data_IF_700974817696
#
_entry.id   IF_700974817696
#
_cell.length_a   1.000
_cell.length_b   1.000
_cell.length_c   1.000
_cell.angle_alpha   90.00
_cell.angle_beta   90.00
_cell.angle_gamma   90.00
#
_symmetry.space_group_name_H-M   'P 1'
#
loop_
_entity.id
_entity.type
_entity.pdbx_description
1 polymer ?
#
# COMPACT_ATOMS: atom_id res chain seq x y z
N UNK A 1 23.04 22.47 18.17
CA UNK A 1 22.75 21.07 17.47
C UNK A 1 23.36 19.55 18.24
N UNK A 2 24.35 20.15 19.51
CA UNK A 2 24.62 18.93 19.88
C UNK A 2 24.29 18.82 21.04
N UNK A 3 23.39 19.52 21.95
CA UNK A 3 22.71 19.70 22.94
C UNK A 3 21.43 19.51 22.62
N UNK A 4 20.90 19.08 21.44
CA UNK A 4 19.66 18.44 20.97
C UNK A 4 20.15 17.06 20.70
N UNK A 5 20.65 16.53 19.85
CA UNK A 5 21.09 15.18 19.84
C UNK A 5 21.24 14.45 21.40
N UNK A 6 22.11 15.46 22.31
CA UNK A 6 22.09 14.61 23.47
C UNK A 6 20.96 14.23 24.40
N UNK A 7 19.72 15.73 24.06
CA UNK A 7 18.43 14.95 24.73
C UNK A 7 17.58 14.31 23.95
N UNK A 8 17.63 13.96 22.23
CA UNK A 8 17.07 13.10 22.00
C UNK A 8 17.43 11.84 22.56
N UNK A 9 19.05 11.60 22.69
CA UNK A 9 19.37 10.21 23.18
C UNK A 9 18.97 10.23 24.39
N UNK A 10 18.87 10.95 24.94
CA UNK A 10 18.15 10.83 26.75
C UNK A 10 16.70 10.00 26.43
N UNK A 11 15.84 11.18 25.97
CA UNK A 11 14.71 10.31 25.60
C UNK A 11 14.54 9.23 25.09
N UNK A 12 15.08 8.80 24.25
CA UNK A 12 15.03 7.69 22.96
C UNK A 12 15.17 6.73 24.46
N UNK A 13 16.41 6.79 25.41
CA UNK A 13 16.54 5.74 25.93
C UNK A 13 15.28 5.48 27.35
N UNK A 14 14.81 6.79 27.56
CA UNK A 14 13.47 6.54 28.44
C UNK A 14 12.62 5.63 28.31
N UNK A 15 11.95 5.78 26.99
CA UNK A 15 11.37 5.32 25.98
C UNK A 15 11.56 3.97 25.16
N UNK A 16 11.54 2.76 25.21
CA UNK A 16 11.81 1.71 24.65
C UNK A 16 10.85 1.17 23.62
N UNK A 17 9.95 1.82 23.49
CA UNK A 17 8.99 1.40 22.57
C UNK A 17 9.20 2.44 21.61
N UNK A 18 9.38 3.61 22.01
CA UNK A 18 9.88 4.81 20.72
C UNK A 18 10.77 4.37 19.80
N UNK A 19 11.65 3.94 20.60
CA UNK A 19 12.94 3.35 19.82
C UNK A 19 12.49 2.26 18.69
N UNK A 20 11.40 1.31 18.91
CA UNK A 20 10.71 0.27 18.11
C UNK A 20 9.98 0.74 16.70
N UNK A 21 9.12 1.78 17.09
CA UNK A 21 8.58 2.70 16.49
C UNK A 21 9.03 3.24 15.76
N UNK A 22 10.50 4.26 15.51
CA UNK A 22 11.19 4.45 14.87
C UNK A 22 11.70 3.51 14.06
N UNK A 23 12.63 2.25 14.32
CA UNK A 23 12.88 1.59 13.76
C UNK A 23 12.15 0.68 12.57
N UNK A 24 10.30 0.32 13.32
CA UNK A 24 9.48 0.44 12.17
C UNK A 24 8.92 1.18 10.94
N UNK A 25 9.19 2.81 11.25
CA UNK A 25 8.83 3.47 10.49
C UNK A 25 10.20 3.51 9.63
N UNK A 26 11.41 3.60 9.88
CA UNK A 26 12.22 3.60 8.76
C UNK A 26 12.29 2.04 8.14
N UNK A 27 12.10 1.19 8.56
CA UNK A 27 11.87 -0.10 7.39
C UNK A 27 10.65 0.23 6.44
N UNK A 28 9.53 0.86 7.05
CA UNK A 28 8.35 1.15 5.79
C UNK A 28 9.10 2.38 4.95
N UNK A 29 9.46 3.35 5.15
CA UNK A 29 9.93 4.16 4.44
C UNK A 29 11.41 3.74 3.91
N UNK A 30 11.94 2.92 3.94
CA UNK A 30 13.12 2.01 3.34
C UNK A 30 12.37 1.54 2.33
N UNK A 31 11.08 0.22 2.40
CA UNK A 31 10.91 -0.21 1.79
C UNK A 31 10.04 0.40 0.95
N UNK A 32 9.53 1.47 0.67
CA UNK A 32 9.14 2.47 -0.19
C UNK A 32 9.67 3.07 -1.08
N UNK A 33 11.03 3.40 -0.87
CA UNK A 33 11.81 4.17 -1.68
C UNK A 33 12.83 3.61 -2.35
N UNK A 34 13.08 1.93 -2.11
CA UNK A 34 13.54 1.00 -3.23
C UNK A 34 12.54 0.32 -3.88
N UNK A 35 11.26 0.29 -3.44
CA UNK A 35 10.62 -0.77 -4.14
C UNK A 35 10.77 -2.00 -3.83
N UNK A 36 10.36 -2.49 -2.99
CA UNK A 36 11.18 -4.18 -1.98
C UNK A 36 10.03 -5.07 -2.69
N UNK A 37 10.07 -5.45 -3.42
CA UNK A 37 9.05 -6.70 -3.77
C UNK A 37 9.00 -7.95 -3.08
N UNK A 38 10.37 -8.46 -2.66
CA UNK A 38 10.66 -9.61 -2.66
C UNK A 38 10.09 -10.23 -0.99
N UNK A 39 9.44 -10.56 -0.91
CA UNK A 39 8.76 -10.89 0.65
C UNK A 39 9.03 -12.15 1.01
N UNK A 40 9.79 -12.95 0.31
CA UNK A 40 10.36 -14.25 1.06
C UNK A 40 11.60 -14.07 1.38
N UNK A 41 12.50 -12.97 0.91
CA UNK A 41 13.84 -12.83 0.96
C UNK A 41 13.40 -12.05 2.51
N UNK A 42 12.73 -11.30 2.50
CA UNK A 42 12.38 -10.42 3.89
C UNK A 42 12.15 -11.72 5.26
N UNK A 43 10.70 -12.46 4.56
CA UNK A 43 11.04 -13.23 5.79
C UNK A 43 12.22 -14.43 6.26
N UNK A 44 12.73 -15.06 5.48
CA UNK A 44 13.90 -15.62 5.80
C UNK A 44 15.26 -14.87 6.51
N UNK A 45 14.98 -13.22 6.19
CA UNK A 45 15.84 -12.50 7.00
C UNK A 45 15.35 -12.67 8.43
N UNK A 46 14.05 -12.22 8.43
CA UNK A 46 13.45 -12.63 9.74
C UNK A 46 13.54 -13.42 10.61
N UNK A 47 13.51 -14.68 10.29
CA UNK A 47 13.86 -16.16 10.71
C UNK A 47 14.92 -16.30 11.18
N UNK A 48 16.17 -15.80 10.15
CA UNK A 48 17.67 -15.53 10.73
C UNK A 48 18.15 -14.58 11.76
N UNK A 49 17.04 -13.94 11.92
CA UNK A 49 17.56 -12.40 12.87
C UNK A 49 16.48 -12.95 14.38
N UNK A 50 15.53 -13.43 14.28
CA UNK A 50 14.82 -14.35 15.55
C UNK A 50 15.32 -16.02 16.18
N UNK A 51 16.35 -16.60 15.10
CA UNK A 51 17.25 -17.66 16.00
C UNK A 51 18.40 -16.83 16.21
N UNK A 52 18.84 -15.58 15.45
CA UNK A 52 20.01 -15.04 16.36
C UNK A 52 19.70 -14.31 18.16
N UNK A 53 18.55 -13.98 18.00
CA UNK A 53 18.60 -13.51 19.29
C UNK A 53 17.98 -14.24 20.31
N UNK A 54 17.25 -15.47 19.65
CA UNK A 54 16.71 -16.78 20.64
C UNK A 54 18.38 -17.34 21.04
N UNK A 55 19.68 -17.32 20.42
CA UNK A 55 21.04 -17.71 20.85
C UNK A 55 21.15 -16.87 21.12
N UNK A 56 20.97 -15.17 21.52
CA UNK A 56 21.88 -14.37 22.65
C UNK A 56 21.06 -14.29 23.96
N UNK A 57 19.92 -14.94 23.84
CA UNK A 57 19.09 -15.21 24.97
C UNK A 57 19.68 -16.27 26.15
N UNK A 58 20.00 -17.47 25.28
CA UNK A 58 20.88 -18.76 26.21
C UNK A 58 22.41 -18.46 26.85
N UNK A 59 22.95 -17.35 26.63
CA UNK A 59 23.97 -16.88 26.62
C UNK A 59 23.88 -15.62 27.23
N UNK A 60 23.76 -14.97 28.84
CA UNK A 60 23.43 -14.21 28.66
C UNK A 60 24.78 -13.27 29.41
N UNK A 61 25.42 -12.67 28.87
CA UNK A 61 26.75 -11.76 29.10
C UNK A 61 25.82 -10.74 28.94
N UNK A 62 26.60 -9.85 30.20
CA UNK A 62 26.15 -8.32 29.82
C UNK A 62 26.91 -8.06 28.67
N UNK A 63 28.03 -7.96 28.02
CA UNK A 63 27.97 -7.32 27.07
C UNK A 63 27.60 -7.39 25.65
N UNK A 64 26.72 -8.32 25.81
CA UNK A 64 25.54 -8.95 24.76
C UNK A 64 23.83 -8.37 24.74
N UNK A 65 23.93 -6.90 26.33
CA UNK A 65 22.65 -6.64 26.13
C UNK A 65 22.39 -5.48 24.76
N UNK A 66 23.27 -4.65 24.51
CA UNK A 66 23.04 -3.96 22.98
C UNK A 66 22.97 -4.90 22.15
N UNK A 67 24.08 -5.49 21.89
CA UNK A 67 23.28 -6.78 20.57
C UNK A 67 21.90 -7.13 20.89
N UNK A 68 21.19 -7.60 22.06
CA UNK A 68 20.11 -7.79 21.71
C UNK A 68 19.00 -6.78 21.92
N UNK A 69 19.09 -5.37 22.11
CA UNK A 69 18.66 -4.45 21.70
C UNK A 69 18.85 -3.87 20.02
N UNK A 70 19.73 -4.00 19.60
CA UNK A 70 19.90 -4.15 17.98
C UNK A 70 19.40 -4.86 17.27
N UNK A 71 19.37 -6.02 18.00
CA UNK A 71 18.59 -6.97 17.22
C UNK A 71 16.80 -6.67 17.20
N UNK A 72 16.35 -6.34 17.92
CA UNK A 72 14.94 -5.85 18.25
C UNK A 72 14.78 -4.88 17.54
N UNK A 73 15.57 -3.87 17.48
CA UNK A 73 15.59 -3.12 16.38
C UNK A 73 14.71 -3.41 15.21
N UNK A 74 16.76 -3.85 14.73
CA UNK A 74 16.70 -4.95 13.70
C UNK A 74 15.21 -5.52 13.16
N UNK A 75 14.57 -6.62 13.99
CA UNK A 75 13.39 -7.03 13.85
C UNK A 75 12.44 -6.48 13.23
N UNK A 76 12.42 -5.10 14.32
CA UNK A 76 10.84 -4.02 13.83
C UNK A 76 11.43 -3.42 12.45
N UNK A 77 12.11 -3.66 12.16
CA UNK A 77 12.77 -2.59 10.59
C UNK A 77 12.16 -3.64 9.90
N UNK A 78 12.55 -4.73 9.59
CA UNK A 78 12.30 -5.85 8.85
C UNK A 78 10.80 -6.46 8.46
N UNK A 79 10.20 -6.24 9.72
CA UNK A 79 8.71 -5.90 10.19
C UNK A 79 8.31 -5.53 8.86
N UNK A 80 8.56 -4.06 9.36
CA UNK A 80 8.17 -2.66 8.99
C UNK A 80 8.33 -2.76 7.21
N UNK A 81 9.20 -3.39 6.37
CA UNK A 81 9.71 -3.66 5.49
C UNK A 81 8.98 -4.33 4.61
N UNK A 82 8.90 -5.52 5.49
CA UNK A 82 7.60 -6.91 5.23
C UNK A 82 6.34 -6.53 4.59
N UNK A 83 5.38 -5.54 5.97
CA UNK A 83 4.33 -4.73 6.07
C UNK A 83 3.97 -4.45 4.67
N UNK A 84 4.76 -3.61 4.61
CA UNK A 84 4.94 -2.34 3.07
C UNK A 84 5.29 -3.47 1.42
N UNK A 85 6.17 -4.27 2.06
CA UNK A 85 6.27 -5.45 0.09
C UNK A 85 4.50 -5.79 0.23
N UNK A 86 4.09 -6.39 1.65
CA UNK A 86 2.61 -7.05 1.35
C UNK A 86 1.57 -6.04 0.95
N UNK A 87 1.61 -4.91 1.45
CA UNK A 87 0.76 -4.05 1.27
C UNK A 87 0.34 -3.58 -0.49
N UNK A 88 1.84 -3.61 -1.07
CA UNK A 88 2.25 -3.39 -2.07
C UNK A 88 1.93 -4.66 -3.24
N UNK A 89 1.90 -5.68 -2.73
CA UNK A 89 1.15 -6.82 -3.24
C UNK A 89 0.01 -6.91 -3.54
N UNK A 90 -0.67 -6.90 -2.18
CA UNK A 90 -2.21 -6.66 -2.01
C UNK A 90 -2.71 -5.23 -3.34
N UNK A 91 -1.77 -4.58 -3.49
CA UNK A 91 -2.58 -2.97 -4.58
C UNK A 91 -2.27 -3.14 -5.94
N UNK A 92 -1.02 -4.18 -6.15
CA UNK A 92 -0.59 -4.10 -7.36
C UNK A 92 -1.13 -5.06 -8.04
N UNK A 93 -1.91 -5.44 -8.29
CA UNK A 93 -2.88 -6.55 -9.49
C UNK A 93 -2.30 -6.63 -11.26
N UNK A 94 -1.96 -7.08 -11.65
CA UNK A 94 -1.95 -7.59 -12.94
C UNK A 94 -2.96 -7.90 -13.67
N UNK A 95 -3.31 -7.07 -14.13
CA UNK A 95 -5.09 -7.25 -15.07
C UNK A 95 -4.31 -7.87 -16.24
N UNK A 96 -5.61 -8.16 -17.05
CA UNK A 96 -5.49 -8.85 -18.41
C UNK A 96 -5.53 -8.04 -18.90
N UNK A 97 -4.84 -7.62 -20.32
CA UNK A 97 -4.71 -6.94 -21.09
C UNK A 97 -5.87 -7.32 -22.27
N UNK A 98 -6.62 -7.96 -22.32
CA UNK A 98 -8.03 -7.99 -22.94
C UNK A 98 -9.11 -7.42 -22.17
N UNK A 99 -9.79 -6.98 -22.93
CA UNK A 99 -11.20 -6.61 -22.49
C UNK A 99 -11.58 -7.97 -22.25
N UNK A 100 -12.36 -7.94 -20.80
CA UNK A 100 -13.90 -8.78 -20.16
C UNK A 100 -14.70 -8.45 -19.65
N UNK A 101 -15.70 -8.78 -19.36
CA UNK A 101 -17.23 -8.31 -18.00
C UNK A 101 -16.38 -9.05 -17.07
N UNK A 102 -16.59 -7.38 -16.47
CA UNK A 102 -16.20 -7.51 -14.96
C UNK A 102 -17.41 -7.34 -13.91
N UNK A 103 -17.43 -7.40 -12.64
CA UNK A 103 -18.74 -7.15 -11.85
C UNK A 103 -18.61 -6.63 -10.48
N UNK A 104 -19.08 -5.93 -10.15
CA UNK A 104 -18.25 -4.86 -9.11
C UNK A 104 -19.83 -4.17 -8.39
N UNK A 105 -19.37 -3.73 -6.98
CA UNK A 105 -20.28 -2.68 -6.53
C UNK A 105 -19.78 -1.77 -5.98
N UNK A 106 -20.69 -0.40 -6.21
CA UNK A 106 -20.30 1.30 -6.15
C UNK A 106 -19.76 0.96 -4.64
N UNK A 107 -18.44 1.47 -4.18
CA UNK A 107 -18.48 1.68 -2.95
C UNK A 107 -18.54 3.05 -2.74
N UNK A 108 -18.33 4.40 -3.15
CA UNK A 108 -18.84 5.57 -2.91
C UNK A 108 -19.77 6.01 -3.94
N UNK A 109 -20.82 7.42 -3.35
CA UNK A 109 -20.91 8.05 -4.27
C UNK A 109 -20.08 8.58 -5.58
N UNK A 110 -20.81 8.71 -6.95
CA UNK A 110 -19.81 9.40 -7.84
C UNK A 110 -19.62 10.47 -7.99
N UNK A 111 -18.28 10.38 -7.98
CA UNK A 111 -17.75 11.75 -8.24
C UNK A 111 -17.97 12.67 -9.81
N UNK A 112 -18.74 13.72 -9.79
CA UNK A 112 -18.68 14.30 -10.62
C UNK A 112 -17.37 14.99 -11.27
N UNK A 113 -17.02 14.61 -12.61
CA UNK A 113 -15.35 15.60 -13.27
C UNK A 113 -16.05 15.98 -14.25
N UNK A 114 -14.72 16.81 -14.71
CA UNK A 114 -15.20 17.89 -15.92
C UNK A 114 -15.97 17.27 -17.36
N UNK A 115 -15.80 15.81 -17.41
CA UNK A 115 -16.04 15.06 -18.63
C UNK A 115 -17.04 14.03 -18.45
N UNK A 116 -16.56 13.57 -17.24
CA UNK A 116 -17.21 12.40 -16.72
C UNK A 116 -17.46 11.69 -15.45
N UNK A 117 -18.34 11.01 -14.79
CA UNK A 117 -18.06 10.52 -13.32
C UNK A 117 -17.17 9.76 -13.24
N UNK A 118 -16.69 9.90 -11.88
CA UNK A 118 -15.61 8.80 -11.35
C UNK A 118 -16.11 8.10 -9.97
N UNK A 119 -16.50 6.52 -10.28
CA UNK A 119 -16.55 5.84 -9.19
C UNK A 119 -15.84 4.87 -8.96
N UNK A 120 -15.61 4.50 -7.60
CA UNK A 120 -15.07 3.64 -6.98
C UNK A 120 -15.68 2.55 -6.63
N UNK A 121 -15.11 1.27 -7.29
CA UNK A 121 -15.91 0.45 -7.32
C UNK A 121 -15.23 -1.22 -6.99
N UNK A 122 -15.73 -1.85 -6.23
CA UNK A 122 -15.44 -2.96 -5.52
C UNK A 122 -15.79 -4.04 -6.91
N UNK A 123 -14.36 -4.95 -6.94
CA UNK A 123 -14.56 -5.84 -8.34
C UNK A 123 -13.64 -7.21 -7.92
N UNK A 124 -13.70 -8.07 -7.48
CA UNK A 124 -13.13 -9.07 -7.05
C UNK A 124 -12.26 -9.29 -6.11
N UNK A 125 -12.93 -8.23 -4.63
CA UNK A 125 -12.26 -7.96 -3.52
C UNK A 125 -10.82 -7.25 -3.76
N UNK A 126 -10.71 -6.18 -4.88
CA UNK A 126 -10.05 -4.75 -5.27
C UNK A 126 -10.54 -3.63 -5.60
N UNK A 127 -10.07 -2.37 -5.66
CA UNK A 127 -10.84 -1.74 -5.64
C UNK A 127 -10.06 -0.87 -6.88
N UNK A 128 -10.79 -0.42 -7.87
CA UNK A 128 -10.87 -0.02 -8.68
C UNK A 128 -11.92 1.74 -9.28
N UNK A 129 -11.23 2.38 -9.81
CA UNK A 129 -11.37 3.59 -10.54
C UNK A 129 -12.45 3.39 -11.58
N UNK A 130 -13.49 3.59 -11.78
CA UNK A 130 -13.90 3.46 -13.03
C UNK A 130 -14.70 5.03 -13.80
N UNK A 131 -14.02 5.28 -14.58
CA UNK A 131 -14.42 6.79 -15.62
C UNK A 131 -15.72 6.68 -16.30
N UNK A 132 -16.70 6.87 -15.86
CA UNK A 132 -18.09 7.07 -16.81
C UNK A 132 -18.70 8.07 -17.46
N UNK A 133 -19.42 8.39 -18.76
CA UNK A 133 -19.47 9.72 -19.25
C UNK A 133 -20.71 10.12 -18.99
N UNK A 134 -20.96 11.34 -18.68
CA UNK A 134 -22.13 11.97 -17.93
C UNK A 134 -23.74 11.71 -19.04
N UNK A 135 -24.06 10.50 -18.51
CA UNK A 135 -25.53 10.38 -18.45
C UNK A 135 -26.88 10.16 -17.67
N UNK A 136 -27.40 10.28 -18.25
CA UNK A 136 -29.02 10.03 -17.04
C UNK A 136 -28.60 9.13 -16.28
N UNK A 137 -28.55 7.60 -16.65
CA UNK A 137 -27.75 6.16 -15.62
C UNK A 137 -26.49 6.48 -14.42
N UNK A 138 -25.58 7.19 -14.80
CA UNK A 138 -24.37 6.97 -14.35
C UNK A 138 -24.53 8.37 -13.14
N UNK A 139 -25.31 9.63 -13.75
CA UNK A 139 -26.06 10.36 -12.52
C UNK A 139 -26.83 9.81 -11.65
N UNK A 140 -27.27 9.01 -12.20
CA UNK A 140 -28.64 8.16 -10.77
C UNK A 140 -27.97 7.49 -10.09
N UNK A 141 -26.82 7.19 -10.39
CA UNK A 141 -25.48 5.57 -9.28
C UNK A 141 -25.81 5.95 -7.65
N UNK A 142 -25.80 5.10 -7.16
CA UNK A 142 -26.23 5.10 -5.70
C UNK A 142 -24.79 4.10 -5.08
N UNK A 143 -24.20 4.61 -3.96
CA UNK A 143 -23.78 3.80 -3.06
C UNK A 143 -24.33 2.25 -3.16
N UNK A 144 -23.36 1.32 -3.17
CA UNK A 144 -24.29 -0.32 -2.98
C UNK A 144 -24.69 -0.80 -4.18
N UNK A 145 -24.80 0.15 -5.25
CA UNK A 145 -25.30 -0.65 -6.73
C UNK A 145 -24.50 -1.67 -7.54
N UNK A 146 -24.90 -2.40 -8.11
CA UNK A 146 -24.12 -4.13 -8.70
C UNK A 146 -24.15 -3.00 -10.02
N UNK A 147 -22.91 -2.92 -10.42
CA UNK A 147 -22.02 -2.77 -11.71
C UNK A 147 -21.86 -4.01 -12.46
N UNK A 148 -22.24 -4.21 -13.75
CA UNK A 148 -21.52 -5.26 -14.32
C UNK A 148 -21.04 -4.53 -15.94
N UNK A 149 -19.49 -4.26 -16.31
CA UNK A 149 -19.37 -3.64 -17.34
C UNK A 149 -18.58 -4.68 -17.90
N UNK A 150 -18.12 -4.36 -19.73
CA UNK A 150 -16.72 -4.82 -20.31
C UNK A 150 -15.90 -3.51 -20.67
N UNK A 151 -14.81 -3.89 -20.38
CA UNK A 151 -13.83 -2.99 -20.32
C UNK A 151 -12.71 -3.91 -20.50
N UNK A 152 -11.19 -3.15 -20.60
CA UNK A 152 -9.98 -3.18 -19.94
C UNK A 152 -9.91 -2.58 -19.10
N UNK A 153 -9.04 -3.50 -18.23
CA UNK A 153 -8.41 -2.73 -17.02
C UNK A 153 -6.96 -1.96 -16.80
N UNK A 154 -6.96 -0.95 -16.50
CA UNK A 154 -5.05 -0.89 -16.65
C UNK A 154 -4.46 -0.79 -15.16
N UNK A 155 -3.40 -0.84 -14.96
CA UNK A 155 -2.68 -0.33 -13.59
C UNK A 155 -2.88 1.51 -13.87
N UNK A 156 -2.50 1.70 -12.77
CA UNK A 156 -2.47 3.34 -12.24
C UNK A 156 -1.32 3.89 -12.92
N UNK A 157 -1.22 4.75 -13.87
CA UNK A 157 -0.04 5.24 -14.38
C UNK A 157 -0.09 7.12 -14.27
N UNK A 158 0.86 7.17 -14.55
CA UNK A 158 1.18 8.65 -14.35
C UNK A 158 0.94 9.42 -15.59
N UNK A 159 0.14 10.96 -15.98
CA UNK A 159 0.34 11.12 -16.89
C UNK A 159 1.75 12.20 -17.06
N UNK A 160 2.27 11.79 -18.14
CA UNK A 160 3.81 12.65 -18.86
C UNK A 160 3.49 14.16 -18.17
N UNK A 161 2.27 14.65 -18.69
CA UNK A 161 1.79 16.28 -18.50
C UNK A 161 2.34 17.07 -16.57
N UNK A 162 2.34 15.82 -15.85
CA UNK A 162 2.38 15.85 -14.48
C UNK A 162 3.64 15.60 -13.91
N UNK A 163 5.18 16.12 -14.50
CA UNK A 163 5.93 14.98 -13.99
C UNK A 163 6.53 15.34 -12.18
N UNK A 164 5.54 16.51 -11.38
CA UNK A 164 5.92 16.40 -10.59
C UNK A 164 4.77 15.60 -9.65
N UNK A 165 4.20 15.22 -9.73
CA UNK A 165 3.14 14.27 -9.01
C UNK A 165 2.80 12.83 -9.14
N UNK A 166 3.38 11.90 -8.39
CA UNK A 166 3.08 10.58 -8.75
C UNK A 166 1.69 10.13 -8.58
N UNK A 167 1.05 10.25 -9.49
CA UNK A 167 -0.43 9.97 -9.21
C UNK A 167 -0.70 8.55 -9.51
N UNK A 168 0.64 7.27 -10.20
CA UNK A 168 -0.06 6.11 -9.58
C UNK A 168 0.31 6.00 -8.36
N UNK A 169 0.93 6.33 -7.72
CA UNK A 169 1.72 6.28 -6.10
C UNK A 169 0.81 6.56 -5.11
N UNK A 170 0.03 7.86 -5.56
CA UNK A 170 -1.44 8.40 -4.95
C UNK A 170 -2.42 7.74 -4.82
N UNK A 171 -2.74 6.60 -6.26
CA UNK A 171 -3.76 6.33 -6.21
C UNK A 171 -3.69 4.41 -5.50
N UNK A 172 -2.30 3.98 -5.48
CA UNK A 172 -2.15 2.58 -4.89
C UNK A 172 -2.30 2.99 -3.15
N UNK A 173 -1.50 4.11 -3.25
CA UNK A 173 -1.83 4.95 -1.26
C UNK A 173 -3.19 4.68 -0.60
N UNK A 174 -4.23 4.58 -2.06
CA UNK A 174 -5.94 5.10 -1.52
C UNK A 174 -6.06 3.56 -1.54
N UNK A 175 -5.93 2.11 -2.05
CA UNK A 175 -6.21 1.68 -2.30
C UNK A 175 -5.82 0.86 -3.99
N UNK A 176 -6.36 2.09 -4.69
CA UNK A 176 -6.81 1.36 -5.94
C UNK A 176 -5.93 0.33 -7.17
N UNK A 177 -6.19 -0.54 -7.35
CA UNK A 177 -5.53 -1.57 -8.18
C UNK A 177 -5.38 -1.25 -9.45
N UNK A 178 -6.51 -0.47 -10.38
CA UNK A 178 -6.76 -0.37 -11.33
C UNK A 178 -7.71 0.91 -12.02
N UNK A 179 -7.53 1.37 -13.40
CA UNK A 179 -8.48 2.61 -13.81
C UNK A 179 -8.95 1.55 -15.02
N UNK A 180 -10.17 2.57 -15.07
CA UNK A 180 -10.75 1.75 -16.33
C UNK A 180 -11.63 3.25 -17.03
N UNK A 181 -11.69 3.13 -18.52
CA UNK A 181 -12.93 3.92 -18.85
C UNK A 181 -13.89 3.21 -19.64
N UNK A 182 -14.81 3.27 -19.31
CA UNK A 182 -16.42 2.27 -19.52
C UNK A 182 -17.69 3.40 -20.60
N UNK A 183 -17.36 3.00 -21.73
CA UNK A 183 -18.40 3.62 -22.40
C UNK A 183 -20.19 3.39 -22.27
N UNK A 184 -21.01 3.83 -22.55
CA UNK A 184 -22.50 3.84 -21.79
C UNK A 184 -23.20 2.62 -22.24
N UNK A 185 -22.40 2.52 -23.45
CA UNK A 185 -23.06 0.65 -23.92
C UNK A 185 -21.94 0.07 -23.60
N UNK A 186 -21.18 -0.41 -22.72
CA UNK A 186 -20.40 -1.17 -21.92
C UNK A 186 -20.59 -1.50 -20.71
N UNK A 187 -21.73 -0.56 -20.30
CA UNK A 187 -22.19 -1.27 -18.61
C UNK A 187 -23.62 -1.20 -18.52
N UNK A 188 -24.16 -1.51 -17.34
CA UNK A 188 -25.44 -1.85 -17.19
C UNK A 188 -25.39 -1.60 -15.61
N UNK A 189 -26.50 -1.60 -14.70
CA UNK A 189 -26.81 -1.58 -13.38
C UNK A 189 -27.55 -3.33 -13.09
N UNK A 190 -27.09 -3.82 -12.36
CA UNK A 190 -26.68 -5.53 -11.53
C UNK A 190 -28.61 -5.44 -10.95
#
# INVERSE_FOLDING_TARGET
IEESIIIIGKELNTYPIFRLAIALAAGILFAETWKIEGGMGLIMALLVLLLGLGMCLKSPSYAGRWVFGAGVSGFMFLVGMLLTAHAWKEVTVAWSPEKQMYQGVLMEPPIEKAKTFQCRVGVAGKEVLLYLPKDSLSAALKTGDGLSFYTRMDAPENQEEFQQFDYARFLYHDGISGTAYVPSDAWRMT
#
